data_IF_696349429639
#
_entry.id   IF_696349429639
#
_cell.length_a   1.000
_cell.length_b   1.000
_cell.length_c   1.000
_cell.angle_alpha   90.00
_cell.angle_beta   90.00
_cell.angle_gamma   90.00
#
_symmetry.space_group_name_H-M   'P 1'
#
loop_
_entity.id
_entity.type
_entity.pdbx_description
1 polymer ?
#
# COMPACT_ATOMS: atom_id res chain seq x y z
N UNK A 1 18.00 37.16 22.25
CA UNK A 1 16.90 36.51 22.69
C UNK A 1 15.85 36.88 22.03
N UNK A 2 14.68 36.16 21.28
CA UNK A 2 13.76 35.93 20.09
C UNK A 2 13.18 35.05 20.00
N UNK A 3 12.78 34.49 21.19
CA UNK A 3 11.90 32.53 21.55
C UNK A 3 10.33 33.13 21.46
N UNK A 4 9.68 32.98 20.50
CA UNK A 4 8.48 32.97 20.39
C UNK A 4 7.02 33.43 19.29
N UNK A 5 7.27 32.83 18.02
CA UNK A 5 6.01 32.37 17.18
C UNK A 5 6.20 31.17 16.69
N UNK A 6 5.88 29.96 16.95
CA UNK A 6 5.34 29.14 15.90
C UNK A 6 4.08 29.60 15.80
N UNK A 7 3.65 29.56 14.19
CA UNK A 7 2.19 30.18 14.11
C UNK A 7 1.78 29.11 14.41
N UNK A 8 0.41 29.40 15.19
CA UNK A 8 -0.62 28.60 15.83
C UNK A 8 -1.14 28.78 14.31
N UNK A 9 -1.68 27.66 13.43
CA UNK A 9 -1.98 27.34 12.41
C UNK A 9 -3.63 28.25 12.14
N UNK A 10 -4.19 28.39 11.56
CA UNK A 10 -5.84 28.62 11.52
C UNK A 10 -6.19 27.57 11.95
N UNK A 11 -7.70 27.85 12.99
CA UNK A 11 -8.40 26.69 13.44
C UNK A 11 -8.97 25.68 12.13
N UNK A 12 -8.93 26.03 11.04
CA UNK A 12 -9.42 24.87 9.92
C UNK A 12 -7.91 23.94 9.90
N UNK A 13 -6.53 24.60 10.06
CA UNK A 13 -5.46 23.74 10.19
C UNK A 13 -5.60 22.90 10.96
N UNK A 14 -5.92 23.30 12.32
CA UNK A 14 -6.01 22.35 13.82
C UNK A 14 -7.19 21.09 13.25
N UNK A 15 -8.27 21.39 12.68
CA UNK A 15 -8.91 20.21 12.60
C UNK A 15 -8.60 19.99 11.73
N UNK A 16 -7.89 20.28 10.37
CA UNK A 16 -7.65 19.67 9.78
C UNK A 16 -6.63 18.44 10.44
N UNK A 17 -5.61 18.69 10.84
CA UNK A 17 -4.39 18.17 11.76
C UNK A 17 -5.26 17.28 12.32
N UNK A 18 -6.30 16.92 13.41
CA UNK A 18 -7.32 16.63 13.87
C UNK A 18 -7.47 15.30 13.35
N UNK A 19 -8.11 15.58 11.83
CA UNK A 19 -8.95 14.69 11.24
C UNK A 19 -7.56 13.83 10.74
N UNK A 20 -6.87 14.11 9.77
CA UNK A 20 -5.25 13.65 9.47
C UNK A 20 -4.83 12.43 10.26
N UNK A 21 -4.51 12.85 12.21
CA UNK A 21 -4.00 12.26 13.24
C UNK A 21 -5.01 11.05 13.30
N UNK A 22 -6.64 11.69 13.40
CA UNK A 22 -7.29 10.50 13.85
C UNK A 22 -7.48 9.52 12.61
N UNK A 23 -7.31 9.76 11.08
CA UNK A 23 -7.34 8.36 10.15
C UNK A 23 -6.22 7.27 10.08
N UNK A 24 -4.91 8.39 10.85
CA UNK A 24 -3.42 7.55 11.07
C UNK A 24 -3.52 6.35 12.36
N UNK A 25 -4.09 7.07 12.91
CA UNK A 25 -4.15 6.49 14.73
C UNK A 25 -5.45 5.24 14.21
N UNK A 26 -6.76 5.57 13.50
CA UNK A 26 -7.30 4.42 13.60
C UNK A 26 -7.36 3.21 12.85
N UNK A 27 -6.11 3.79 11.83
CA UNK A 27 -5.44 2.40 11.10
C UNK A 27 -4.65 1.64 12.00
N UNK A 28 -3.70 2.24 13.02
CA UNK A 28 -3.38 1.37 13.77
C UNK A 28 -4.64 0.65 14.56
N UNK A 29 -5.11 1.46 14.85
CA UNK A 29 -6.13 0.02 16.03
C UNK A 29 -6.93 -1.09 15.45
N UNK A 30 -7.49 -0.57 14.03
CA UNK A 30 -7.93 -1.57 13.17
C UNK A 30 -6.46 -2.76 12.99
N UNK A 31 -5.80 -2.41 12.70
CA UNK A 31 -3.92 -3.40 12.67
C UNK A 31 -3.71 -4.16 13.83
N UNK A 32 -4.52 -3.81 14.86
CA UNK A 32 -4.02 -4.48 16.06
C UNK A 32 -3.01 -3.63 16.67
N UNK A 33 -2.51 -2.83 16.41
CA UNK A 33 -1.47 -2.35 17.10
C UNK A 33 -1.50 -1.61 17.91
N UNK A 34 -2.00 -1.14 17.97
CA UNK A 34 -2.57 0.10 19.51
C UNK A 34 -4.18 -0.02 19.74
N UNK A 35 -4.17 -0.13 20.57
CA UNK A 35 -5.82 0.23 21.51
C UNK A 35 -6.41 1.91 21.64
N UNK A 36 -7.26 1.74 21.80
CA UNK A 36 -7.94 2.77 21.85
C UNK A 36 -7.55 4.28 22.83
N UNK A 37 -7.51 3.80 23.82
CA UNK A 37 -7.18 4.43 25.26
C UNK A 37 -5.95 5.04 24.96
N UNK A 38 -4.84 4.02 24.44
CA UNK A 38 -3.33 4.52 24.11
C UNK A 38 -3.27 5.97 22.69
N UNK A 39 -4.41 5.90 21.53
CA UNK A 39 -4.64 5.95 20.38
C UNK A 39 -5.14 7.66 21.25
N UNK A 40 -6.04 7.96 22.07
CA UNK A 40 -6.92 9.19 22.07
C UNK A 40 -6.03 10.12 23.18
N UNK A 41 -4.79 9.39 24.55
CA UNK A 41 -3.97 9.74 24.87
C UNK A 41 -2.62 10.73 24.12
N UNK A 42 -2.40 9.82 22.79
CA UNK A 42 -1.57 10.11 21.86
C UNK A 42 -1.86 11.28 21.13
N UNK A 43 -3.07 11.28 21.02
CA UNK A 43 -3.94 12.45 20.18
C UNK A 43 -3.81 13.67 20.49
N UNK A 44 -4.37 13.37 21.99
CA UNK A 44 -4.42 14.53 22.91
C UNK A 44 -3.05 15.30 23.07
N UNK A 45 -1.65 14.62 23.36
CA UNK A 45 -0.68 15.05 23.50
C UNK A 45 0.03 15.75 22.12
N UNK A 46 -0.62 15.09 21.36
CA UNK A 46 0.86 15.51 20.07
C UNK A 46 0.05 16.65 19.19
N UNK A 47 -1.62 16.48 19.40
CA UNK A 47 -2.31 18.27 19.13
C UNK A 47 -3.22 18.65 20.20
N UNK A 48 -2.63 19.17 21.19
CA UNK A 48 -3.77 19.61 22.46
C UNK A 48 -4.56 20.82 22.02
N UNK A 49 -5.87 20.63 22.65
CA UNK A 49 -6.56 21.83 22.72
C UNK A 49 -7.89 21.79 22.04
N UNK A 50 -7.76 20.90 22.00
CA UNK A 50 -9.63 20.18 21.80
C UNK A 50 -10.10 19.37 23.08
N UNK A 51 -11.42 19.71 23.56
CA UNK A 51 -12.24 19.00 24.43
C UNK A 51 -11.58 17.01 24.39
N UNK A 52 -11.65 16.43 25.08
CA UNK A 52 -11.75 15.14 25.45
C UNK A 52 -12.79 14.17 23.98
N UNK A 53 -13.53 14.83 24.09
CA UNK A 53 -14.83 14.38 23.28
C UNK A 53 -14.47 14.19 21.79
N UNK A 54 -14.19 15.53 21.44
CA UNK A 54 -13.85 15.89 20.12
C UNK A 54 -12.57 14.77 19.55
N UNK A 55 -11.82 14.46 20.69
CA UNK A 55 -10.72 13.53 19.89
C UNK A 55 -11.57 12.18 19.92
N UNK A 56 -12.41 11.53 20.89
CA UNK A 56 -13.30 11.14 20.69
C UNK A 56 -14.05 10.40 19.16
N UNK A 57 -15.03 11.63 18.88
CA UNK A 57 -15.84 11.73 17.87
C UNK A 57 -15.00 11.50 16.65
N UNK A 58 -13.68 12.29 16.56
CA UNK A 58 -13.17 11.82 15.35
C UNK A 58 -12.46 10.90 14.80
N UNK A 59 -12.15 10.18 16.44
CA UNK A 59 -11.64 8.55 16.22
C UNK A 59 -12.63 7.62 15.45
N UNK A 60 -13.48 8.02 15.89
CA UNK A 60 -15.20 7.04 15.93
C UNK A 60 -15.27 7.12 13.94
N UNK A 61 -15.48 8.67 14.01
CA UNK A 61 -15.58 8.83 12.46
C UNK A 61 -14.25 8.28 11.42
N UNK A 62 -13.35 8.23 12.13
CA UNK A 62 -12.18 8.07 11.27
C UNK A 62 -12.36 6.65 10.95
N UNK A 63 -12.26 5.62 12.23
CA UNK A 63 -12.57 4.08 12.47
C UNK A 63 -13.69 3.79 10.90
N UNK A 64 -15.24 4.35 11.00
CA UNK A 64 -16.43 4.41 9.80
C UNK A 64 -15.41 4.30 8.73
N UNK A 65 -14.93 5.81 8.67
CA UNK A 65 -14.58 6.29 6.93
C UNK A 65 -13.98 4.85 6.71
N UNK A 66 -12.54 4.42 7.75
CA UNK A 66 -11.39 2.98 7.61
C UNK A 66 -12.55 2.06 6.92
N UNK A 67 -13.66 1.03 7.60
CA UNK A 67 -14.67 0.41 7.63
C UNK A 67 -15.43 0.63 6.36
N UNK A 68 -15.81 1.71 5.66
CA UNK A 68 -16.06 2.11 4.63
C UNK A 68 -14.92 1.88 2.81
N UNK A 69 -13.83 2.26 3.65
CA UNK A 69 -12.80 2.09 2.68
C UNK A 69 -12.38 0.70 2.30
N UNK A 70 -12.30 0.30 3.94
CA UNK A 70 -11.94 -1.51 3.58
C UNK A 70 -13.40 -2.11 2.73
N UNK A 71 -14.25 -1.98 2.79
CA UNK A 71 -15.19 -2.40 1.83
C UNK A 71 -14.80 -2.27 0.19
N UNK A 72 -14.24 -1.26 0.02
CA UNK A 72 -14.03 -1.19 -1.44
C UNK A 72 -12.56 -1.57 -1.86
N UNK A 73 -11.65 -1.76 -0.52
CA UNK A 73 -10.50 -2.14 -0.89
C UNK A 73 -10.54 -4.04 -1.34
N UNK A 74 -11.51 -4.63 -0.36
CA UNK A 74 -11.92 -6.17 -0.59
C UNK A 74 -12.14 -5.92 -1.76
N UNK A 75 -13.54 -5.24 -2.44
CA UNK A 75 -14.01 -5.45 -3.67
C UNK A 75 -12.65 -5.14 -5.06
N UNK A 76 -11.78 -4.37 -4.69
CA UNK A 76 -11.13 -4.22 -5.76
C UNK A 76 -9.61 -5.67 -5.96
N UNK A 77 -9.50 -6.25 -4.59
CA UNK A 77 -8.68 -7.34 -3.95
C UNK A 77 -9.38 -8.71 -4.57
N UNK A 78 -10.64 -8.53 -4.65
CA UNK A 78 -11.39 -9.99 -5.11
C UNK A 78 -11.79 -9.79 -6.68
N UNK A 79 -11.39 -8.57 -7.38
CA UNK A 79 -11.63 -8.73 -8.87
C UNK A 79 -10.14 -8.85 -8.77
N UNK A 80 -8.76 -8.35 -8.34
CA UNK A 80 -7.78 -8.48 -8.60
C UNK A 80 -7.23 -10.05 -8.68
N UNK A 81 -7.47 -10.72 -7.78
CA UNK A 81 -7.25 -12.43 -7.49
C UNK A 81 -8.41 -13.09 -8.61
N UNK A 82 -9.48 -12.66 -9.14
CA UNK A 82 -10.65 -12.85 -9.97
C UNK A 82 -9.65 -12.64 -11.28
N UNK A 83 -8.89 -11.91 -11.67
CA UNK A 83 -7.76 -11.63 -12.86
C UNK A 83 -6.79 -12.05 -13.03
N UNK A 84 -6.25 -12.40 -11.79
CA UNK A 84 -4.80 -13.33 -11.55
C UNK A 84 -5.19 -14.70 -12.04
N UNK A 85 -6.23 -15.02 -11.29
CA UNK A 85 -6.35 -16.26 -11.41
C UNK A 85 -6.96 -17.10 -13.12
N UNK A 86 -6.64 -16.10 -13.83
CA UNK A 86 -7.35 -16.21 -15.42
C UNK A 86 -6.27 -16.30 -16.51
N UNK A 87 -4.37 -16.12 -15.31
CA UNK A 87 -3.49 -15.64 -16.25
C UNK A 87 -2.66 -17.08 -15.72
N UNK A 88 -1.27 -17.17 -16.59
CA UNK A 88 -0.77 -18.29 -16.30
C UNK A 88 0.30 -17.97 -14.77
N UNK A 89 0.93 -18.92 -14.59
CA UNK A 89 1.55 -19.01 -12.89
C UNK A 89 2.26 -17.82 -12.43
N UNK A 90 2.82 -17.82 -13.67
CA UNK A 90 4.28 -16.48 -13.65
C UNK A 90 3.37 -15.08 -13.62
N UNK A 91 2.34 -14.40 -14.49
CA UNK A 91 1.61 -13.48 -14.64
C UNK A 91 0.60 -13.64 -13.13
N UNK A 92 0.37 -14.34 -12.92
CA UNK A 92 -0.82 -14.68 -12.02
C UNK A 92 -0.25 -14.30 -10.73
N UNK A 93 1.06 -14.52 -10.23
CA UNK A 93 1.54 -14.42 -8.97
C UNK A 93 1.97 -13.10 -9.22
N UNK A 94 2.62 -12.57 -10.26
CA UNK A 94 2.85 -10.95 -10.23
C UNK A 94 1.69 -10.38 -10.32
N UNK A 95 0.98 -10.30 -10.56
CA UNK A 95 -0.44 -9.65 -10.66
C UNK A 95 -0.69 -9.46 -8.73
N UNK A 96 -0.52 -9.97 -8.19
CA UNK A 96 -0.50 -10.86 -6.86
C UNK A 96 0.43 -9.87 -5.82
N UNK A 97 1.53 -10.20 -6.50
CA UNK A 97 2.65 -9.76 -5.71
C UNK A 97 2.79 -8.59 -6.10
N UNK A 98 3.36 -8.17 -7.16
CA UNK A 98 3.41 -6.40 -7.12
C UNK A 98 2.51 -5.68 -6.28
N UNK A 99 1.15 -6.00 -6.46
CA UNK A 99 -0.26 -5.52 -5.74
C UNK A 99 0.73 -5.62 -4.39
N UNK A 100 0.51 -6.38 -3.59
CA UNK A 100 1.16 -6.26 -2.33
C UNK A 100 2.57 -5.48 -2.17
N UNK A 101 3.60 -5.88 -3.12
CA UNK A 101 5.02 -4.92 -2.56
C UNK A 101 4.73 -3.25 -3.02
N UNK A 102 3.34 -2.94 -3.78
CA UNK A 102 3.51 -1.60 -4.15
C UNK A 102 2.80 -0.84 -3.12
N UNK A 103 1.28 -1.51 -2.76
CA UNK A 103 0.17 -1.09 -2.27
C UNK A 103 0.36 -1.31 -0.47
N UNK A 104 0.38 -3.01 -0.11
CA UNK A 104 0.05 -3.09 1.10
C UNK A 104 1.25 -3.07 2.29
N UNK A 105 2.34 -2.37 1.88
CA UNK A 105 3.15 -1.72 3.03
C UNK A 105 3.17 -0.32 3.63
N UNK A 106 1.81 -0.13 2.89
CA UNK A 106 1.40 1.30 3.27
C UNK A 106 0.49 1.47 4.73
N UNK A 107 -0.04 2.42 5.20
CA UNK A 107 -1.51 2.68 6.48
C UNK A 107 -1.90 3.37 5.40
N UNK A 108 -2.30 2.64 4.40
CA UNK A 108 -3.79 2.69 3.12
C UNK A 108 -4.57 1.49 2.91
N UNK A 109 -4.65 0.40 3.42
CA UNK A 109 -4.88 -0.53 2.81
C UNK A 109 -6.19 -1.29 4.32
N UNK A 110 -6.09 0.17 4.69
CA UNK A 110 -6.81 -0.10 6.21
C UNK A 110 -7.07 -0.99 6.96
N UNK A 111 -5.80 -1.88 7.52
CA UNK A 111 -5.47 -3.24 8.17
C UNK A 111 -5.84 -4.29 7.29
N UNK A 112 -5.80 -4.30 5.77
CA UNK A 112 -5.91 -5.98 5.27
C UNK A 112 -4.96 -6.54 5.32
N UNK A 113 -4.17 -5.90 4.95
CA UNK A 113 -2.70 -6.89 4.95
C UNK A 113 -1.89 -6.85 3.81
N UNK A 114 -1.29 -7.97 3.34
CA UNK A 114 -0.93 -8.46 2.17
C UNK A 114 -1.73 -9.42 1.58
N UNK A 115 -2.18 -9.90 0.50
CA UNK A 115 -3.12 -11.01 -0.25
C UNK A 115 -2.20 -12.18 0.08
N UNK A 116 -2.97 -13.44 0.33
CA UNK A 116 -1.90 -14.67 0.86
C UNK A 116 -1.78 -15.32 -0.68
N UNK A 117 -1.21 -15.15 -1.33
CA UNK A 117 -0.84 -15.87 -2.14
C UNK A 117 -0.92 -17.34 -2.48
N UNK A 118 -1.07 -18.05 -1.50
CA UNK A 118 -1.71 -19.52 -1.05
C UNK A 118 -2.83 -19.88 -0.96
N UNK A 119 -4.06 -18.47 -0.23
CA UNK A 119 -5.47 -18.84 -0.55
C UNK A 119 -5.20 -18.32 -1.60
N UNK A 120 -4.63 -17.16 -2.63
CA UNK A 120 -5.30 -17.00 -3.68
C UNK A 120 -5.07 -17.63 -4.53
N UNK A 121 -3.99 -18.58 -4.88
CA UNK A 121 -3.77 -19.06 -5.89
C UNK A 121 -3.76 -20.92 -5.87
N UNK A 122 -3.45 -21.15 -4.60
CA UNK A 122 -2.89 -22.61 -4.11
C UNK A 122 -4.11 -23.83 -4.38
N UNK A 123 -5.35 -23.50 -4.87
CA UNK A 123 -6.31 -24.52 -5.43
C UNK A 123 -5.49 -24.69 -6.99
N UNK A 124 -4.84 -23.98 -7.75
CA UNK A 124 -4.49 -23.81 -8.93
C UNK A 124 -3.28 -24.41 -9.34
N UNK A 125 -2.26 -23.86 -8.35
CA UNK A 125 -1.01 -23.59 -8.64
C UNK A 125 0.23 -24.44 -7.30
N UNK A 126 0.83 -25.25 -7.68
CA UNK A 126 1.68 -26.22 -6.39
C UNK A 126 2.54 -24.97 -5.68
N UNK A 127 2.81 -25.04 -4.42
CA UNK A 127 2.97 -24.07 -3.14
C UNK A 127 4.80 -23.75 -3.85
N UNK A 128 4.98 -24.88 -4.66
CA UNK A 128 6.93 -24.56 -5.33
C UNK A 128 6.44 -23.81 -6.41
N UNK A 129 5.68 -24.31 -7.49
CA UNK A 129 5.18 -23.08 -8.53
C UNK A 129 4.96 -21.59 -8.12
N UNK A 130 4.44 -21.20 -7.11
CA UNK A 130 3.85 -19.64 -6.38
C UNK A 130 5.38 -19.24 -5.51
N UNK A 131 5.68 -20.39 -5.37
CA UNK A 131 7.68 -20.00 -4.15
C UNK A 131 8.22 -19.55 -5.48
N UNK A 132 8.55 -20.54 -6.28
CA UNK A 132 9.50 -20.17 -7.50
C UNK A 132 9.21 -18.59 -8.50
N UNK A 133 7.64 -18.40 -8.57
CA UNK A 133 7.09 -17.35 -9.75
C UNK A 133 7.48 -16.12 -8.66
N UNK A 134 7.09 -15.96 -7.16
CA UNK A 134 7.59 -15.06 -6.81
C UNK A 134 9.20 -14.49 -6.56
N UNK A 135 10.08 -15.88 -6.74
CA UNK A 135 11.05 -15.26 -7.05
C UNK A 135 11.64 -14.60 -7.91
N UNK A 136 10.88 -15.23 -8.75
CA UNK A 136 11.31 -14.72 -10.14
C UNK A 136 10.96 -13.17 -10.59
N UNK A 137 9.66 -12.80 -9.87
CA UNK A 137 9.14 -11.54 -9.81
C UNK A 137 9.86 -10.56 -9.15
N UNK A 138 10.25 -10.94 -8.10
CA UNK A 138 11.17 -9.86 -7.04
C UNK A 138 12.40 -9.52 -8.02
N UNK A 139 13.02 -10.27 -8.63
CA UNK A 139 14.19 -10.20 -9.69
C UNK A 139 13.21 -9.31 -10.99
N UNK A 140 12.23 -9.36 -11.38
CA UNK A 140 11.80 -8.70 -12.00
C UNK A 140 11.76 -6.84 -11.15
N UNK A 141 11.23 -6.98 -10.40
CA UNK A 141 10.79 -5.88 -9.78
C UNK A 141 11.99 -4.98 -9.41
N UNK A 142 13.13 -5.54 -8.67
CA UNK A 142 14.23 -5.34 -8.32
C UNK A 142 14.96 -4.62 -9.72
N UNK A 143 15.13 -5.09 -10.52
CA UNK A 143 15.15 -4.69 -11.55
C UNK A 143 15.07 -3.68 -12.50
N UNK A 144 13.54 -3.43 -12.47
CA UNK A 144 12.64 -2.28 -12.78
C UNK A 144 13.23 -0.73 -12.39
N UNK A 145 13.28 -1.32 -11.28
CA UNK A 145 13.14 -0.15 -9.91
C UNK A 145 14.59 0.09 -10.21
N UNK A 146 15.59 -0.63 -10.48
CA UNK A 146 17.11 -0.08 -10.61
C UNK A 146 17.10 0.55 -12.34
N UNK A 147 16.69 0.12 -13.04
CA UNK A 147 16.61 0.71 -14.52
C UNK A 147 16.00 2.29 -14.27
N UNK A 148 14.60 2.79 -13.05
CA UNK A 148 14.17 3.59 -12.96
C UNK A 148 15.43 5.08 -12.40
N UNK A 149 16.35 4.49 -11.99
CA UNK A 149 17.72 5.76 -11.82
C UNK A 149 18.67 6.30 -13.17
N UNK A 150 18.11 5.32 -14.56
CA UNK A 150 18.73 5.83 -15.30
C UNK A 150 18.20 6.83 -16.41
N UNK A 151 18.43 7.43 -17.56
CA UNK A 151 17.25 8.24 -18.67
C UNK A 151 15.82 6.90 -18.83
N UNK A 152 14.83 7.48 -19.54
CA UNK A 152 13.80 6.91 -19.27
C UNK A 152 14.03 6.29 -21.02
N UNK A 153 14.35 5.29 -21.30
CA UNK A 153 14.08 4.07 -22.64
C UNK A 153 13.17 3.44 -22.63
N UNK A 154 11.99 4.02 -22.66
CA UNK A 154 11.15 2.44 -22.41
C UNK A 154 11.20 1.34 -23.56
N UNK A 155 11.54 1.57 -25.05
CA UNK A 155 11.67 0.43 -25.45
C UNK A 155 13.20 -0.25 -25.62
N UNK A 156 13.90 0.21 -25.11
CA UNK A 156 15.09 -0.74 -25.02
C UNK A 156 15.65 -1.25 -23.60
N UNK A 157 14.42 -0.78 -22.32
CA UNK A 157 14.53 -1.29 -21.16
C UNK A 157 13.54 -2.38 -21.38
N UNK A 158 12.51 -2.24 -21.79
CA UNK A 158 11.28 -3.39 -22.52
C UNK A 158 11.78 -4.53 -23.27
N UNK A 159 12.90 -3.87 -23.95
CA UNK A 159 13.70 -5.00 -24.79
C UNK A 159 14.77 -5.81 -23.78
N UNK A 160 15.46 -5.12 -22.93
CA UNK A 160 16.21 -5.73 -21.85
C UNK A 160 14.94 -6.55 -21.11
N UNK A 161 14.48 -5.80 -20.38
CA UNK A 161 13.30 -6.87 -19.81
C UNK A 161 12.46 -8.43 -20.44
N UNK A 162 12.69 -8.07 -21.54
CA UNK A 162 12.11 -9.31 -22.38
C UNK A 162 12.98 -10.51 -22.48
N UNK A 163 14.36 -9.80 -22.43
CA UNK A 163 15.35 -10.83 -22.38
C UNK A 163 16.23 -11.48 -21.13
N UNK A 164 15.83 -10.65 -20.04
CA UNK A 164 16.34 -10.97 -18.65
C UNK A 164 15.40 -11.68 -17.54
N UNK A 165 14.30 -11.92 -18.42
CA UNK A 165 12.78 -12.05 -17.60
C UNK A 165 11.74 -13.04 -18.52
N UNK A 166 12.65 -13.92 -19.21
CA UNK A 166 11.64 -14.51 -19.66
C UNK A 166 9.86 -15.19 -19.89
N UNK A 167 9.41 -15.25 -20.21
CA UNK A 167 7.75 -15.94 -20.06
C UNK A 167 6.78 -15.04 -19.27
N UNK A 168 7.02 -14.00 -18.79
CA UNK A 168 6.32 -12.94 -18.20
C UNK A 168 5.73 -12.10 -19.55
N UNK A 169 4.19 -11.44 -19.43
CA UNK A 169 3.65 -11.25 -20.71
C UNK A 169 4.17 -9.55 -20.50
N UNK A 170 4.26 -8.82 -21.91
CA UNK A 170 4.65 -7.24 -22.13
C UNK A 170 4.29 -6.28 -20.97
N UNK A 171 2.37 -6.76 -20.54
CA UNK A 171 1.98 -5.98 -19.10
C UNK A 171 2.68 -6.19 -18.24
N UNK A 172 2.80 -7.07 -17.65
CA UNK A 172 4.01 -7.34 -16.59
C UNK A 172 5.19 -6.60 -16.42
N UNK A 173 5.68 -6.89 -17.41
CA UNK A 173 7.30 -6.31 -17.69
C UNK A 173 6.74 -5.06 -17.77
N UNK A 174 6.02 -3.97 -18.47
CA UNK A 174 5.68 -2.60 -18.77
C UNK A 174 5.25 -2.31 -17.10
N UNK A 175 4.68 -2.76 -16.62
CA UNK A 175 3.87 -2.41 -15.18
C UNK A 175 5.12 -2.22 -13.93
N UNK A 176 6.14 -3.29 -14.53
CA UNK A 176 7.28 -3.10 -13.38
C UNK A 176 8.46 -2.18 -13.38
N UNK A 177 8.18 -1.77 -15.12
CA UNK A 177 9.10 -0.78 -15.25
C UNK A 177 8.35 0.42 -15.04
N UNK A 178 7.20 0.89 -15.34
CA UNK A 178 6.67 1.74 -14.61
C UNK A 178 6.76 2.37 -13.41
N UNK A 179 6.20 1.27 -12.76
CA UNK A 179 6.64 1.68 -11.33
C UNK A 179 8.10 2.07 -10.96
N UNK A 180 9.20 1.38 -11.44
CA UNK A 180 10.24 1.43 -11.10
C UNK A 180 10.54 3.27 -11.34
N UNK A 181 10.02 3.61 -12.73
CA UNK A 181 10.54 4.62 -12.76
C UNK A 181 9.18 5.96 -12.06
N UNK A 182 8.18 5.47 -11.85
CA UNK A 182 7.40 6.26 -10.85
C UNK A 182 8.01 6.88 -9.80
N UNK A 183 8.99 6.17 -8.98
CA UNK A 183 9.29 5.79 -7.69
C UNK A 183 10.41 6.88 -7.29
N UNK A 184 11.52 7.23 -8.69
CA UNK A 184 12.43 7.88 -8.87
C UNK A 184 12.41 9.70 -9.50
N UNK A 185 10.80 10.14 -9.67
CA UNK A 185 10.47 10.87 -10.56
C UNK A 185 10.17 12.10 -9.04
#
# INVERSE_FOLDING_TARGET
>A
MGNADRADGTREDRESGLRSMAMHFGGRVVEGKDFREAVLERMQANLPGFPPERYEAELDAALTRIDEEQVRVMSRREQLITEARQLDPLDAVFTIHYFNRRFSDRVGEYGLGRINLIDALGDLYSREQVTEAVHRCDALIDEAIRMGYGSWEHESNMARLRRSHPGFSDRSLSSALDWGHLIHR
#
